data_IF_837223041020
#
_entry.id   IF_837223041020
#
_cell.length_a   1.000
_cell.length_b   1.000
_cell.length_c   1.000
_cell.angle_alpha   90.00
_cell.angle_beta   90.00
_cell.angle_gamma   90.00
#
_symmetry.space_group_name_H-M   'P 1'
#
loop_
_entity.id
_entity.type
_entity.pdbx_description
1 polymer ?
#
# COMPACT_ATOMS: atom_id res chain seq x y z
N UNK A 1 13.74 -0.84 14.97
CA UNK A 1 11.88 -0.45 14.34
C UNK A 1 10.75 -1.07 15.30
N UNK A 2 9.91 -0.60 16.26
CA UNK A 2 8.53 -1.27 16.74
C UNK A 2 7.62 -1.48 15.99
N UNK A 3 7.48 -1.32 15.06
CA UNK A 3 6.77 -1.87 13.69
C UNK A 3 6.30 -3.49 13.68
N UNK A 4 5.32 -3.59 13.88
CA UNK A 4 4.37 -4.85 13.74
C UNK A 4 3.58 -4.79 13.03
N UNK A 5 3.71 -6.47 11.92
CA UNK A 5 2.60 -6.70 10.50
C UNK A 5 1.73 -7.56 11.55
N UNK A 6 0.08 -7.06 11.41
CA UNK A 6 -0.54 -8.14 12.04
C UNK A 6 -1.13 -8.95 11.59
N UNK A 7 -0.99 -10.46 12.18
CA UNK A 7 -1.75 -11.73 11.70
C UNK A 7 -2.53 -11.74 10.46
N UNK A 8 -2.43 -11.95 9.35
CA UNK A 8 -3.21 -12.44 8.37
C UNK A 8 -3.85 -10.82 6.87
N UNK A 9 -2.21 -10.21 7.35
CA UNK A 9 -2.51 -8.76 6.56
C UNK A 9 -1.69 -9.02 5.87
N UNK A 10 -1.87 -8.16 4.19
CA UNK A 10 -1.58 -8.16 3.08
C UNK A 10 -0.88 -7.28 3.03
N UNK A 11 0.37 -7.08 2.39
CA UNK A 11 0.94 -6.20 1.94
C UNK A 11 0.99 -5.94 0.40
N UNK A 12 0.93 -5.32 -0.29
CA UNK A 12 1.26 -4.93 -1.65
C UNK A 12 2.52 -4.87 -2.11
N UNK A 13 2.77 -5.07 -3.38
CA UNK A 13 4.33 -4.62 -3.54
C UNK A 13 5.25 -3.24 -3.61
N UNK A 14 5.64 -3.25 -3.60
CA UNK A 14 6.14 -1.18 -3.44
C UNK A 14 5.75 -1.03 -2.16
N UNK A 15 5.19 -1.05 -1.26
CA UNK A 15 5.12 -0.32 -0.23
C UNK A 15 5.71 -0.22 0.86
N UNK A 16 6.17 0.89 1.34
CA UNK A 16 6.58 1.51 2.50
C UNK A 16 5.67 1.46 3.78
N UNK A 17 6.41 0.56 4.63
CA UNK A 17 5.19 0.85 6.25
C UNK A 17 6.55 1.59 6.97
N UNK A 18 5.54 2.58 7.49
CA UNK A 18 6.10 3.65 8.50
C UNK A 18 5.58 3.37 10.11
N UNK A 19 4.48 2.22 10.08
CA UNK A 19 3.67 2.46 11.37
C UNK A 19 2.96 0.96 11.64
N UNK A 20 2.68 0.32 12.79
CA UNK A 20 2.41 -0.53 13.11
C UNK A 20 1.00 -0.84 12.08
N UNK A 21 0.54 -2.35 11.65
CA UNK A 21 -0.48 -2.66 10.17
C UNK A 21 -1.16 -3.66 11.40
N UNK A 22 -2.52 -3.29 11.88
CA UNK A 22 -3.50 -4.05 12.70
C UNK A 22 -3.95 -5.68 11.39
N UNK A 23 -4.29 -6.73 12.27
CA UNK A 23 -4.63 -8.13 11.56
C UNK A 23 -5.66 -8.06 10.99
N UNK A 24 -5.49 -9.02 9.65
CA UNK A 24 -6.47 -8.64 8.47
C UNK A 24 -6.85 -7.52 7.66
N UNK A 25 -5.58 -6.54 7.63
CA UNK A 25 -5.51 -5.47 6.96
C UNK A 25 -4.90 -5.47 5.57
N UNK A 26 -5.21 -4.68 4.51
CA UNK A 26 -4.97 -4.60 3.19
C UNK A 26 -4.43 -3.34 3.01
N UNK A 27 -2.99 -3.31 2.49
CA UNK A 27 -2.10 -2.13 2.47
C UNK A 27 -1.43 -2.04 0.97
N UNK A 28 -1.86 -1.38 -0.01
CA UNK A 28 -1.65 -1.38 -0.99
C UNK A 28 -1.43 0.65 -1.78
N UNK A 29 -0.59 0.57 -2.61
CA UNK A 29 -0.83 2.18 -3.24
C UNK A 29 -1.57 1.77 -4.23
N UNK A 30 -2.50 2.94 -4.13
CA UNK A 30 -3.22 3.69 -4.77
C UNK A 30 -2.81 3.58 -6.43
N UNK A 31 -2.87 2.66 -7.12
CA UNK A 31 -2.82 3.00 -8.48
C UNK A 31 -3.05 4.49 -9.20
N UNK A 32 -1.70 4.39 -10.51
CA UNK A 32 -1.81 5.98 -10.76
C UNK A 32 -2.57 5.94 -11.70
N UNK A 33 -3.70 7.14 -11.31
CA UNK A 33 -4.76 6.89 -12.34
C UNK A 33 -4.10 8.35 -13.78
N UNK A 34 -4.26 7.18 -14.62
CA UNK A 34 -3.36 7.89 -15.76
C UNK A 34 -4.82 8.69 -16.64
N UNK A 35 -4.09 10.21 -16.41
CA UNK A 35 -5.46 11.26 -17.53
C UNK A 35 -4.83 10.69 -18.49
N UNK A 36 -5.17 10.45 -19.28
CA UNK A 36 -4.84 10.07 -20.83
C UNK A 36 -5.36 12.23 -21.86
N UNK A 37 -4.16 12.78 -21.93
CA UNK A 37 -4.19 14.35 -22.42
C UNK A 37 -4.25 13.58 -23.90
N UNK A 38 -5.03 14.13 -24.32
CA UNK A 38 -4.71 14.01 -25.97
C UNK A 38 -3.84 14.82 -26.67
N UNK A 39 -2.93 14.28 -27.47
CA UNK A 39 -1.82 14.87 -28.15
C UNK A 39 -1.89 15.34 -29.43
N UNK A 40 -1.21 16.43 -29.09
CA UNK A 40 -1.85 17.89 -30.22
C UNK A 40 -1.35 16.77 -31.55
#
# INVERSE_FOLDING_TARGET
>A
GETVIGKGSIIGGNVWITESVPPYSRVYNKPLEYVMTPRE
#
